data_IF_723391366992
#
_entry.id   IF_723391366992
#
_cell.length_a   1.000
_cell.length_b   1.000
_cell.length_c   1.000
_cell.angle_alpha   90.00
_cell.angle_beta   90.00
_cell.angle_gamma   90.00
#
_symmetry.space_group_name_H-M   'P 1'
#
loop_
_entity.id
_entity.type
_entity.pdbx_description
1 polymer ?
#
# COMPACT_ATOMS: atom_id res chain seq x y z
N UNK A 1 -41.84 30.59 -8.70
CA UNK A 1 -41.20 29.99 -7.06
C UNK A 1 -40.29 30.96 -6.50
N UNK A 2 -40.46 31.24 -5.20
CA UNK A 2 -39.59 31.98 -4.40
C UNK A 2 -38.70 31.56 -4.18
N UNK A 3 -37.18 31.99 -4.44
CA UNK A 3 -35.45 31.65 -4.40
C UNK A 3 -35.36 31.48 -2.87
N UNK A 4 -35.02 29.99 -3.00
CA UNK A 4 -34.87 29.63 -1.16
C UNK A 4 -36.09 28.45 -0.44
N UNK A 5 -36.96 28.31 -1.31
CA UNK A 5 -37.64 26.25 -0.91
C UNK A 5 -37.32 25.36 -1.40
N UNK A 6 -36.65 25.03 -0.86
CA UNK A 6 -35.89 23.40 -1.44
C UNK A 6 -35.30 23.08 -0.14
N UNK A 7 -35.07 21.64 -0.41
CA UNK A 7 -34.46 20.36 0.68
C UNK A 7 -33.06 20.91 0.38
N UNK A 8 -32.06 20.57 1.74
CA UNK A 8 -30.92 20.30 1.60
C UNK A 8 -30.46 18.78 2.07
N UNK A 9 -29.63 18.40 0.70
CA UNK A 9 -29.47 16.87 1.22
C UNK A 9 -27.37 16.82 1.26
N UNK A 10 -27.38 16.28 2.25
CA UNK A 10 -25.96 16.79 2.84
C UNK A 10 -25.64 15.33 3.48
N UNK A 11 -24.02 14.90 3.64
CA UNK A 11 -23.10 13.77 3.94
C UNK A 11 -22.15 13.94 4.34
N UNK A 12 -21.66 13.08 4.55
CA UNK A 12 -19.86 12.73 4.85
C UNK A 12 -19.45 11.82 4.03
N UNK A 13 -17.91 12.00 4.01
CA UNK A 13 -17.53 10.26 3.34
C UNK A 13 -16.08 10.42 4.51
N UNK A 14 -16.16 8.91 4.90
CA UNK A 14 -14.80 9.16 6.09
C UNK A 14 -14.45 7.20 5.15
N UNK A 15 -13.24 7.26 5.75
CA UNK A 15 -12.57 6.06 6.09
C UNK A 15 -13.22 5.02 6.69
N UNK A 16 -12.79 3.77 6.66
CA UNK A 16 -13.30 2.65 7.79
C UNK A 16 -12.53 2.95 9.11
N UNK A 17 -11.90 4.33 9.35
CA UNK A 17 -11.13 4.37 10.55
C UNK A 17 -11.89 5.79 11.01
N UNK A 18 -12.97 6.56 10.16
CA UNK A 18 -13.48 7.05 10.35
C UNK A 18 -12.48 9.01 9.82
N UNK A 19 -11.46 8.63 8.96
CA UNK A 19 -11.07 9.50 8.45
C UNK A 19 -11.36 10.25 7.26
N UNK A 20 -11.51 11.67 7.30
CA UNK A 20 -12.41 12.38 6.63
C UNK A 20 -11.48 12.26 5.31
N UNK A 21 -12.39 11.85 3.84
CA UNK A 21 -11.99 11.85 2.66
C UNK A 21 -12.33 13.41 1.84
N UNK A 22 -11.21 13.73 1.70
CA UNK A 22 -11.12 15.24 0.43
C UNK A 22 -11.07 14.53 -0.79
N UNK A 23 -11.20 15.48 -1.58
CA UNK A 23 -10.96 15.46 -3.24
C UNK A 23 -11.63 14.21 -4.15
N UNK A 24 -13.45 14.22 -3.28
CA UNK A 24 -14.22 13.29 -3.46
C UNK A 24 -14.88 14.19 -4.62
N UNK A 25 -15.49 13.79 -5.95
CA UNK A 25 -16.63 14.28 -6.35
C UNK A 25 -17.77 13.80 -6.41
N UNK A 26 -18.62 14.51 -5.67
CA UNK A 26 -20.11 13.79 -5.35
C UNK A 26 -21.22 15.05 -6.67
N UNK A 27 -22.07 13.80 -7.14
CA UNK A 27 -22.55 14.32 -8.03
C UNK A 27 -24.59 14.00 -7.44
N UNK A 28 -25.22 15.12 -7.26
CA UNK A 28 -26.51 14.80 -7.70
C UNK A 28 -27.08 15.03 -9.06
N UNK A 29 -27.85 13.71 -9.22
CA UNK A 29 -28.67 13.72 -10.16
C UNK A 29 -29.98 13.01 -10.19
N UNK A 30 -30.36 14.09 -11.49
CA UNK A 30 -32.11 13.78 -11.55
C UNK A 30 -32.16 14.07 -13.26
N UNK A 31 -33.51 13.65 -13.89
CA UNK A 31 -33.72 14.28 -15.24
C UNK A 31 -33.77 15.00 -15.53
N UNK A 32 -34.35 15.78 -14.56
CA UNK A 32 -34.90 17.30 -15.48
C UNK A 32 -34.29 18.75 -14.93
N UNK A 33 -33.56 18.25 -14.01
CA UNK A 33 -32.73 19.27 -13.25
C UNK A 33 -31.11 19.08 -13.21
N UNK A 34 -30.45 19.92 -13.55
CA UNK A 34 -28.71 19.96 -13.30
C UNK A 34 -28.22 20.54 -12.28
N UNK A 35 -27.37 19.93 -11.54
CA UNK A 35 -26.25 20.18 -10.34
C UNK A 35 -24.94 20.37 -10.53
N UNK A 36 -24.58 21.38 -10.01
CA UNK A 36 -22.87 21.22 -9.98
C UNK A 36 -22.77 20.24 -8.94
N UNK A 37 -21.12 19.45 -9.33
CA UNK A 37 -20.78 18.42 -8.66
C UNK A 37 -20.35 18.85 -7.29
N UNK A 38 -20.48 18.33 -6.32
CA UNK A 38 -19.56 18.80 -4.78
C UNK A 38 -18.56 18.61 -4.84
N UNK A 39 -17.01 19.05 -4.10
CA UNK A 39 -15.96 18.44 -4.35
C UNK A 39 -15.76 18.75 -3.06
N UNK A 40 -15.64 17.56 -2.16
CA UNK A 40 -15.32 17.25 -0.60
C UNK A 40 -13.81 18.13 -0.16
N UNK A 41 -13.86 18.64 0.70
CA UNK A 41 -12.31 19.06 1.62
C UNK A 41 -12.25 18.32 2.69
N UNK A 42 -11.17 18.88 3.56
CA UNK A 42 -10.57 18.30 4.49
C UNK A 42 -11.30 17.69 5.67
N UNK A 43 -12.69 17.78 5.73
CA UNK A 43 -13.91 17.35 6.54
C UNK A 43 -14.23 16.26 6.08
N UNK A 44 -14.21 15.75 4.77
CA UNK A 44 -15.26 15.07 3.84
C UNK A 44 -16.54 15.54 3.50
N UNK A 45 -17.15 16.42 4.16
CA UNK A 45 -18.72 17.03 3.62
C UNK A 45 -18.93 17.62 2.41
N UNK A 46 -20.01 16.90 2.31
CA UNK A 46 -20.52 17.76 1.05
C UNK A 46 -22.30 18.21 1.38
N UNK A 47 -22.38 19.16 0.24
CA UNK A 47 -24.34 19.71 0.62
C UNK A 47 -24.32 20.35 -0.71
N UNK A 48 -25.83 19.87 -0.67
CA UNK A 48 -26.43 20.41 -1.73
C UNK A 48 -28.30 21.25 -1.25
N UNK A 49 -28.10 22.41 -1.39
CA UNK A 49 -29.41 23.53 -1.26
C UNK A 49 -29.95 23.91 -2.15
N UNK A 50 -31.48 24.05 -1.80
CA UNK A 50 -32.18 24.37 -2.56
C UNK A 50 -32.68 23.57 -3.49
N UNK A 51 -32.80 21.91 -3.11
CA UNK A 51 -33.00 20.79 -3.91
C UNK A 51 -34.92 20.53 -3.91
N UNK A 52 -35.06 20.66 -5.41
CA UNK A 52 -36.31 20.49 -5.47
C UNK A 52 -37.12 19.20 -4.44
N UNK A 53 -38.59 19.64 -3.97
CA UNK A 53 -39.14 18.67 -3.81
C UNK A 53 -39.92 17.62 -4.53
N UNK A 54 -40.64 16.75 -3.98
CA UNK A 54 -41.64 15.49 -5.04
C UNK A 54 -40.54 15.54 -6.12
N UNK A 55 -39.51 15.31 -5.99
CA UNK A 55 -38.86 14.27 -7.12
C UNK A 55 -37.66 13.41 -6.34
N UNK A 56 -37.34 12.40 -7.62
CA UNK A 56 -36.30 11.37 -6.92
C UNK A 56 -34.90 12.03 -7.52
N UNK A 57 -34.00 11.55 -6.75
CA UNK A 57 -32.17 12.01 -6.90
C UNK A 57 -31.57 10.77 -6.19
N UNK A 58 -30.53 10.82 -6.91
CA UNK A 58 -29.43 9.79 -6.94
C UNK A 58 -28.31 10.45 -6.88
N UNK A 59 -27.39 10.52 -5.22
CA UNK A 59 -26.34 10.60 -5.05
C UNK A 59 -25.04 9.68 -5.45
N UNK A 60 -23.95 10.11 -5.63
CA UNK A 60 -23.29 9.59 -6.54
C UNK A 60 -21.31 10.25 -6.09
N UNK A 61 -20.80 9.63 -5.47
CA UNK A 61 -19.17 9.91 -5.32
C UNK A 61 -18.30 9.04 -6.05
N UNK A 62 -17.55 9.88 -6.44
CA UNK A 62 -16.32 9.13 -7.52
C UNK A 62 -15.17 10.23 -6.88
N UNK A 63 -13.81 9.04 -6.70
CA UNK A 63 -12.52 9.63 -6.66
C UNK A 63 -11.74 8.47 -7.74
N UNK A 64 -10.79 8.39 -8.29
CA UNK A 64 -9.83 7.75 -9.08
C UNK A 64 -8.70 8.36 -9.71
N UNK A 65 -8.21 8.37 -8.29
CA UNK A 65 -6.61 8.83 -8.60
C UNK A 65 -6.08 8.23 -7.52
N UNK A 66 -4.70 8.17 -7.34
CA UNK A 66 -3.36 7.70 -6.78
C UNK A 66 -3.36 6.31 -6.29
N UNK A 67 -3.39 5.43 -7.30
CA UNK A 67 -3.75 3.82 -6.53
C UNK A 67 -2.97 3.58 -5.63
N UNK A 68 -1.19 4.12 -5.56
CA UNK A 68 -0.43 3.20 -5.29
C UNK A 68 -0.66 3.81 -3.34
N UNK A 69 -1.32 4.73 -2.98
CA UNK A 69 -1.54 5.53 -1.93
C UNK A 69 -2.22 4.86 -1.11
N UNK A 70 -1.12 3.90 0.14
CA UNK A 70 -1.58 3.24 1.24
C UNK A 70 -1.21 1.95 0.46
N UNK A 71 -0.91 1.16 -0.63
CA UNK A 71 -0.70 -0.12 -0.72
C UNK A 71 0.96 -0.12 -0.94
N UNK A 72 0.54 -1.43 -0.30
CA UNK A 72 1.98 -2.14 -0.24
C UNK A 72 2.12 -3.63 0.03
N UNK A 73 3.25 -3.82 0.20
CA UNK A 73 3.53 -5.11 0.18
C UNK A 73 2.75 -5.69 1.91
N UNK A 74 2.59 -5.17 2.61
CA UNK A 74 2.09 -5.66 3.87
C UNK A 74 0.37 -5.84 3.25
N UNK A 75 0.18 -5.05 2.26
CA UNK A 75 -1.19 -5.61 2.03
C UNK A 75 -1.34 -7.47 2.06
N UNK A 76 -0.48 -7.32 0.89
CA UNK A 76 -0.33 -8.90 0.28
C UNK A 76 -0.04 -9.65 1.63
N UNK A 77 0.81 -9.62 2.41
CA UNK A 77 1.01 -10.28 3.31
C UNK A 77 -0.18 -10.43 4.17
N UNK A 78 -1.65 -9.72 4.21
CA UNK A 78 -2.83 -9.74 5.38
C UNK A 78 -3.53 -10.60 5.17
N UNK A 79 -4.02 -9.88 3.34
CA UNK A 79 -4.27 -10.71 1.88
C UNK A 79 -3.82 -12.53 2.33
N UNK A 80 -2.93 -13.09 2.12
CA UNK A 80 -2.40 -14.09 2.22
C UNK A 80 -2.98 -14.71 3.71
N UNK A 81 -2.30 -14.13 4.30
CA UNK A 81 -3.01 -14.30 5.81
C UNK A 81 -4.64 -14.75 6.30
N UNK A 82 -5.19 -14.03 5.75
CA UNK A 82 -6.81 -14.30 5.54
C UNK A 82 -6.93 -14.94 4.52
N UNK A 83 -6.76 -15.64 3.37
CA UNK A 83 -7.10 -17.01 2.39
C UNK A 83 -6.76 -18.05 2.92
N UNK A 84 -5.26 -18.03 3.98
CA UNK A 84 -4.63 -19.49 4.40
C UNK A 84 -5.96 -19.28 6.04
N UNK A 85 -6.43 -18.85 6.73
CA UNK A 85 -6.96 -18.73 7.60
C UNK A 85 -6.49 -18.14 8.87
N UNK A 86 -4.97 -18.23 8.35
CA UNK A 86 -4.18 -17.61 9.94
C UNK A 86 -4.37 -16.62 10.55
N UNK A 87 -5.34 -14.89 9.68
CA UNK A 87 -6.03 -13.93 9.99
C UNK A 87 -6.60 -13.63 9.75
N UNK A 88 -8.21 -13.81 9.80
CA UNK A 88 -8.99 -13.91 8.92
C UNK A 88 -9.55 -12.50 8.78
N UNK A 89 -9.75 -11.63 7.89
CA UNK A 89 -10.58 -10.19 7.93
C UNK A 89 -11.36 -10.10 8.85
N UNK A 90 -11.38 -9.18 9.45
CA UNK A 90 -12.49 -8.67 10.84
C UNK A 90 -13.66 -7.34 10.07
N UNK A 91 -13.56 -6.97 9.35
CA UNK A 91 -14.47 -5.59 8.75
C UNK A 91 -14.98 -6.51 7.21
N UNK A 92 -16.14 -5.89 6.66
CA UNK A 92 -16.73 -6.31 5.26
C UNK A 92 -16.21 -5.52 3.90
N UNK A 93 -15.12 -4.18 4.98
CA UNK A 93 -14.72 -3.14 4.17
C UNK A 93 -12.87 -4.05 3.46
N UNK A 94 -12.65 -4.64 4.37
CA UNK A 94 -11.16 -5.67 3.95
C UNK A 94 -11.72 -6.34 2.46
N UNK A 95 -12.60 -7.06 2.40
CA UNK A 95 -12.85 -7.85 1.25
C UNK A 95 -13.24 -6.47 0.37
N UNK A 96 -13.75 -5.51 0.05
CA UNK A 96 -13.78 -4.81 -0.75
C UNK A 96 -12.85 -4.22 -1.27
N UNK A 97 -11.94 -4.14 -0.46
CA UNK A 97 -10.15 -3.71 -0.39
C UNK A 97 -9.22 -4.33 -1.08
N UNK A 98 -9.63 -6.18 -0.76
CA UNK A 98 -8.87 -7.03 -1.28
C UNK A 98 -9.31 -7.27 -2.76
N UNK A 99 -10.20 -6.96 -3.28
CA UNK A 99 -10.98 -7.34 -4.81
C UNK A 99 -10.25 -6.46 -5.57
N UNK A 100 -8.92 -6.67 -5.66
CA UNK A 100 -8.29 -5.54 -7.02
C UNK A 100 -8.85 -5.40 -8.45
N UNK A 101 -9.72 -6.95 -8.93
CA UNK A 101 -10.00 -7.03 -10.13
C UNK A 101 -11.22 -6.83 -10.18
N UNK A 102 -12.09 -6.54 -9.07
CA UNK A 102 -13.44 -6.32 -9.37
C UNK A 102 -14.38 -7.56 -9.67
N UNK A 103 -14.23 -8.57 -8.82
CA UNK A 103 -14.88 -9.68 -9.24
C UNK A 103 -15.93 -10.31 -8.26
N UNK A 104 -16.05 -9.09 -7.14
CA UNK A 104 -16.36 -9.86 -6.05
C UNK A 104 -15.98 -11.36 -5.28
N UNK A 105 -14.95 -11.26 -5.42
CA UNK A 105 -13.91 -12.45 -4.49
C UNK A 105 -12.64 -12.13 -4.31
N UNK A 106 -12.04 -12.81 -2.86
CA UNK A 106 -10.40 -12.16 -2.57
C UNK A 106 -10.07 -13.61 -2.91
N UNK A 107 -9.01 -13.33 -3.90
CA UNK A 107 -8.52 -14.67 -4.00
C UNK A 107 -6.72 -14.16 -4.44
N UNK A 108 -5.79 -15.18 -4.83
CA UNK A 108 -4.30 -15.16 -5.56
C UNK A 108 -4.37 -14.16 -6.61
N UNK A 109 -5.15 -14.36 -7.29
CA UNK A 109 -4.94 -12.75 -8.51
C UNK A 109 -5.16 -11.71 -8.20
N UNK A 110 -6.10 -11.52 -7.14
CA UNK A 110 -6.71 -10.29 -6.86
C UNK A 110 -4.42 -9.66 -6.03
N UNK A 111 -3.76 -10.62 -5.36
CA UNK A 111 -2.57 -10.43 -4.98
C UNK A 111 -1.75 -10.29 -5.65
N UNK A 112 -1.79 -10.92 -7.18
CA UNK A 112 -0.99 -10.65 -8.23
C UNK A 112 -0.95 -9.10 -8.85
N UNK A 113 -2.57 -9.12 -8.79
CA UNK A 113 -2.87 -7.11 -9.13
C UNK A 113 -2.15 -6.05 -8.29
N UNK A 114 -2.32 -6.52 -7.16
CA UNK A 114 -2.06 -5.45 -6.20
C UNK A 114 -0.39 -5.58 -6.09
N UNK A 115 0.41 -6.84 -6.17
CA UNK A 115 1.89 -6.26 -6.42
C UNK A 115 2.40 -6.10 -7.32
N UNK A 116 1.60 -5.97 -9.01
CA UNK A 116 1.99 -5.44 -9.77
C UNK A 116 1.41 -3.82 -9.73
N UNK A 117 0.87 -3.93 -9.27
CA UNK A 117 0.60 -2.07 -8.50
C UNK A 117 2.08 -1.84 -7.86
N UNK A 118 2.08 -2.54 -6.83
CA UNK A 118 2.72 -1.99 -6.18
C UNK A 118 4.65 -2.07 -6.60
N UNK A 119 4.69 -2.56 -7.49
CA UNK A 119 5.61 -2.92 -8.37
C UNK A 119 5.99 -1.70 -9.43
N UNK A 120 5.09 -1.20 -9.93
CA UNK A 120 4.99 -0.28 -11.11
C UNK A 120 4.49 -0.14 -12.38
N UNK A 121 4.29 -2.19 -12.50
CA UNK A 121 4.33 -2.63 -13.45
C UNK A 121 3.11 -1.81 -13.99
N UNK A 122 2.03 -1.76 -13.19
CA UNK A 122 0.96 -0.84 -13.30
C UNK A 122 0.33 0.58 -12.83
N UNK A 123 0.47 1.58 -13.43
CA UNK A 123 0.66 2.56 -12.64
C UNK A 123 -1.34 2.57 -12.02
N UNK A 124 -2.08 2.32 -12.21
CA UNK A 124 -3.62 2.07 -12.03
C UNK A 124 -4.13 0.36 -12.41
N UNK A 125 -4.86 0.04 -11.44
CA UNK A 125 -5.51 -1.17 -11.48
C UNK A 125 -6.52 -1.15 -12.47
N UNK A 126 -6.16 -2.27 -13.64
CA UNK A 126 -7.03 -2.62 -14.80
C UNK A 126 -8.65 -2.61 -14.86
N UNK A 127 -8.97 -2.97 -14.07
CA UNK A 127 -10.35 -3.42 -13.65
C UNK A 127 -10.87 -2.45 -12.40
N UNK A 128 -10.67 -2.32 -11.98
CA UNK A 128 -10.94 -1.22 -10.62
C UNK A 128 -10.86 0.23 -10.40
N UNK A 129 -11.65 1.00 -9.58
CA UNK A 129 -10.85 2.53 -9.70
C UNK A 129 -10.10 2.42 -8.25
N UNK A 130 -9.50 3.87 -8.26
CA UNK A 130 -8.58 3.68 -6.62
C UNK A 130 -9.64 3.30 -5.73
N UNK A 131 -10.95 4.42 -5.53
CA UNK A 131 -11.67 3.94 -4.28
C UNK A 131 -12.90 3.80 -4.89
N UNK A 132 -13.71 3.18 -3.78
CA UNK A 132 -14.98 2.47 -3.91
C UNK A 132 -15.55 3.15 -2.45
N UNK A 133 -17.12 3.24 -3.15
CA UNK A 133 -17.59 4.25 -1.86
C UNK A 133 -18.63 3.30 -1.68
N UNK A 134 -19.13 3.33 -0.25
CA UNK A 134 -20.51 2.18 0.62
C UNK A 134 -20.90 3.34 0.96
N UNK A 135 -22.15 2.90 0.48
CA UNK A 135 -23.75 3.48 1.36
C UNK A 135 -23.50 3.02 2.56
N UNK A 136 -23.49 3.66 3.74
CA UNK A 136 -23.65 3.45 5.22
C UNK A 136 -25.29 2.82 5.41
N UNK A 137 -25.99 3.66 4.67
CA UNK A 137 -27.58 2.71 4.95
C UNK A 137 -27.82 1.19 4.31
N UNK A 138 -26.81 0.48 3.53
CA UNK A 138 -26.81 -0.48 3.06
C UNK A 138 -26.51 -2.04 3.97
N UNK A 139 -25.84 -1.47 5.06
CA UNK A 139 -25.44 -1.99 6.19
C UNK A 139 -25.12 -3.73 5.75
N UNK A 140 -24.05 -3.74 5.58
CA UNK A 140 -22.67 -5.05 4.70
C UNK A 140 -22.53 -5.57 6.06
N UNK A 141 -22.30 -6.90 5.94
CA UNK A 141 -21.64 -7.59 7.50
C UNK A 141 -20.70 -8.36 6.51
N UNK A 142 -19.86 -9.21 7.37
CA UNK A 142 -18.84 -10.20 6.85
C UNK A 142 -19.21 -10.96 6.18
N UNK A 143 -20.86 -11.76 6.43
CA UNK A 143 -20.94 -12.63 5.19
C UNK A 143 -21.34 -12.26 4.06
N UNK A 144 -21.44 -11.25 3.83
CA UNK A 144 -22.57 -10.38 2.74
C UNK A 144 -21.58 -8.85 2.74
N UNK A 145 -20.49 -8.91 2.42
CA UNK A 145 -19.80 -8.12 2.04
C UNK A 145 -19.77 -7.33 0.66
N UNK A 146 -20.50 -7.98 -0.38
CA UNK A 146 -20.75 -7.52 -1.72
C UNK A 146 -22.02 -6.94 -1.97
N UNK A 147 -22.67 -6.78 -0.96
CA UNK A 147 -23.68 -6.34 -1.03
C UNK A 147 -23.95 -4.62 -0.40
N UNK A 148 -23.38 -4.55 -1.26
CA UNK A 148 -23.63 -3.00 -1.04
C UNK A 148 -23.79 -1.93 -2.48
N UNK A 149 -24.22 -0.65 -1.95
CA UNK A 149 -24.79 0.13 -2.93
C UNK A 149 -23.30 1.18 -2.89
N UNK A 150 -23.06 1.43 -4.02
CA UNK A 150 -21.94 3.02 -4.02
C UNK A 150 -22.69 4.13 -4.36
N UNK A 151 -24.15 4.53 -4.36
CA UNK A 151 -25.32 5.07 -4.37
C UNK A 151 -26.07 5.24 -3.97
N UNK A 152 -26.67 6.40 -3.12
CA UNK A 152 -27.96 6.94 -2.80
C UNK A 152 -28.90 7.32 -3.79
N UNK A 153 -29.75 6.67 -3.52
CA UNK A 153 -31.26 6.78 -3.96
C UNK A 153 -32.35 7.05 -3.10
N UNK A 154 -32.74 8.69 -3.38
CA UNK A 154 -33.83 9.36 -2.58
C UNK A 154 -35.06 9.30 -3.35
N UNK A 155 -36.02 8.76 -2.94
CA UNK A 155 -37.53 8.51 -3.69
C UNK A 155 -38.27 9.42 -3.17
N UNK A 156 -38.89 10.45 -4.37
CA UNK A 156 -40.00 11.57 -3.69
C UNK A 156 -39.72 12.88 -2.39
N UNK A 157 -38.84 13.37 -2.69
CA UNK A 157 -38.07 13.81 -1.44
C UNK A 157 -39.02 14.81 -1.42
N UNK A 158 -39.58 14.52 0.03
CA UNK A 158 -40.42 15.38 0.94
C UNK A 158 -40.15 15.95 2.20
N UNK A 159 -38.51 16.01 2.72
CA UNK A 159 -37.89 16.20 3.96
C UNK A 159 -37.56 17.49 3.56
N UNK A 160 -37.39 18.62 4.64
CA UNK A 160 -36.95 19.75 4.72
C UNK A 160 -35.62 20.07 4.49
N UNK A 161 -34.83 18.57 5.19
CA UNK A 161 -33.27 18.25 5.01
C UNK A 161 -33.40 16.62 5.38
N UNK A 162 -32.52 16.54 4.15
CA UNK A 162 -31.48 15.27 4.64
C UNK A 162 -29.82 15.29 4.51
N UNK A 163 -29.67 14.49 6.22
CA UNK A 163 -28.19 15.27 6.33
C UNK A 163 -27.40 13.85 6.75
N UNK A 164 -27.73 12.70 6.33
CA UNK A 164 -27.31 11.47 6.90
C UNK A 164 -27.30 10.53 5.65
N UNK A 165 -26.54 11.88 4.37
CA UNK A 165 -26.60 10.31 3.15
C UNK A 165 -24.76 10.32 3.01
N UNK A 166 -24.47 9.28 4.30
CA UNK A 166 -23.02 9.29 4.27
C UNK A 166 -22.41 7.84 3.67
N UNK A 167 -21.38 7.99 2.99
CA UNK A 167 -20.75 7.14 2.52
C UNK A 167 -19.37 6.53 3.39
N UNK A 168 -18.62 5.30 3.17
CA UNK A 168 -17.75 4.88 3.84
C UNK A 168 -16.56 4.35 2.38
N UNK A 169 -15.72 5.41 2.11
CA UNK A 169 -14.35 5.53 1.26
C UNK A 169 -13.63 4.32 1.54
N UNK A 170 -13.71 2.95 0.71
CA UNK A 170 -12.83 2.16 1.08
C UNK A 170 -11.27 2.12 -0.27
N UNK A 171 -10.39 1.96 0.23
CA UNK A 171 -9.16 2.39 -0.95
C UNK A 171 -8.80 0.76 -1.33
N UNK A 172 -9.26 0.87 -2.91
CA UNK A 172 -8.63 -0.14 -3.05
C UNK A 172 -7.42 -0.93 -3.06
N UNK A 173 -6.90 -1.69 -3.09
CA UNK A 173 -5.63 -2.51 -2.32
C UNK A 173 -4.89 -2.31 -0.91
N UNK A 174 -5.79 -1.20 -0.10
CA UNK A 174 -5.52 -1.05 1.01
C UNK A 174 -6.10 -1.81 2.07
N UNK A 175 -5.76 -3.05 2.61
CA UNK A 175 -6.98 -3.98 3.56
C UNK A 175 -6.07 -3.50 4.91
N UNK A 176 -5.45 -2.82 5.30
CA UNK A 176 -4.44 -2.08 6.58
C UNK A 176 -5.23 -0.70 6.93
N UNK A 177 -5.99 0.05 6.18
CA UNK A 177 -6.34 1.30 5.82
C UNK A 177 -5.44 2.34 6.09
N UNK A 178 -4.12 2.33 5.62
CA UNK A 178 -2.73 3.08 5.66
C UNK A 178 -2.87 4.36 4.83
N UNK A 179 -3.75 4.39 3.61
CA UNK A 179 -4.55 5.17 2.78
C UNK A 179 -4.61 6.57 3.12
N UNK A 180 -3.04 7.84 2.66
CA UNK A 180 -4.03 9.10 2.87
C UNK A 180 -5.42 9.83 2.70
N UNK A 181 -6.34 9.79 3.61
CA UNK A 181 -7.45 10.34 2.89
C UNK A 181 -7.52 12.14 2.78
N UNK A 182 -6.41 12.72 3.33
CA UNK A 182 -6.83 14.09 2.92
C UNK A 182 -5.44 14.48 3.46
N UNK A 183 -5.24 15.80 2.83
CA UNK A 183 -4.05 16.93 3.31
C UNK A 183 -3.21 16.83 4.70
N UNK A 184 -4.35 16.59 5.85
CA UNK A 184 -4.31 16.93 7.39
C UNK A 184 -3.77 15.49 7.87
N UNK A 185 -3.36 14.80 7.38
CA UNK A 185 -2.92 13.55 7.71
C UNK A 185 -1.55 13.25 7.93
N UNK A 186 -1.17 13.23 8.84
CA UNK A 186 0.18 13.34 9.24
C UNK A 186 0.69 11.45 9.45
N UNK A 187 1.00 11.08 8.25
CA UNK A 187 1.71 9.62 8.65
C UNK A 187 3.13 9.74 9.77
N UNK A 188 3.09 9.07 10.91
CA UNK A 188 3.81 8.91 11.33
C UNK A 188 5.60 8.54 11.09
N UNK A 189 6.23 8.92 10.63
CA UNK A 189 7.81 8.58 9.66
C UNK A 189 9.14 8.71 10.54
N UNK A 190 8.61 9.21 11.77
CA UNK A 190 9.92 9.19 12.69
C UNK A 190 9.91 8.19 13.20
N UNK A 191 11.72 7.58 13.18
CA UNK A 191 12.06 6.51 13.90
C UNK A 191 11.86 5.06 13.65
N UNK A 192 11.56 4.49 12.09
CA UNK A 192 11.61 3.60 11.56
C UNK A 192 12.91 2.64 11.81
N UNK A 193 12.87 1.99 12.36
CA UNK A 193 14.05 0.50 13.11
C UNK A 193 14.83 0.54 11.71
N UNK A 194 15.92 0.52 11.19
CA UNK A 194 17.11 0.56 10.01
C UNK A 194 17.04 -0.98 10.70
N UNK A 195 17.39 -1.68 9.11
CA UNK A 195 17.59 -3.04 9.04
C UNK A 195 18.78 -2.82 8.16
N UNK A 196 19.74 -3.93 8.16
CA UNK A 196 20.23 -3.61 6.93
C UNK A 196 20.26 -4.72 5.98
N UNK A 197 20.36 -4.78 4.59
CA UNK A 197 20.42 -5.56 3.82
C UNK A 197 21.79 -5.92 3.05
N UNK A 198 22.55 -7.14 3.83
CA UNK A 198 24.05 -7.05 3.36
C UNK A 198 24.14 -7.37 1.95
N UNK A 199 24.84 -7.07 1.27
CA UNK A 199 25.18 -6.87 -0.46
C UNK A 199 26.47 -7.44 -0.45
N UNK A 200 27.10 -8.44 -1.09
CA UNK A 200 27.96 -9.20 -1.14
C UNK A 200 28.40 -9.58 -2.91
N UNK A 201 29.54 -9.48 -3.52
CA UNK A 201 29.30 -10.08 -4.37
C UNK A 201 30.41 -11.59 -4.77
N UNK A 202 29.59 -12.45 -5.54
CA UNK A 202 29.84 -13.63 -5.14
C UNK A 202 31.19 -13.85 -6.20
N UNK A 203 31.91 -14.90 -6.02
CA UNK A 203 32.97 -15.46 -7.09
C UNK A 203 32.18 -16.06 -8.09
N UNK A 204 32.24 -15.71 -9.38
CA UNK A 204 31.47 -16.10 -10.50
C UNK A 204 32.62 -17.27 -11.37
N UNK A 205 32.73 -18.46 -11.00
CA UNK A 205 33.49 -19.04 -12.21
C UNK A 205 33.84 -18.93 -13.32
N UNK A 206 32.43 -18.87 -13.94
CA UNK A 206 32.40 -18.09 -15.56
C UNK A 206 32.63 -17.32 -16.10
N UNK A 207 34.11 -17.57 -16.59
CA UNK A 207 34.47 -16.69 -17.35
C UNK A 207 33.32 -15.47 -18.17
N UNK A 208 33.79 -13.91 -17.93
CA UNK A 208 32.30 -13.52 -18.79
C UNK A 208 32.18 -12.04 -17.54
N UNK A 209 31.09 -11.19 -18.08
CA UNK A 209 31.17 -10.04 -17.74
C UNK A 209 29.54 -10.19 -16.24
N UNK A 210 29.49 -11.38 -16.49
CA UNK A 210 28.12 -11.87 -15.23
C UNK A 210 28.78 -11.43 -13.79
N UNK A 211 27.88 -11.16 -12.91
CA UNK A 211 28.11 -11.08 -11.58
C UNK A 211 27.32 -11.61 -10.78
N UNK A 212 27.58 -12.48 -9.86
CA UNK A 212 26.03 -12.65 -9.06
C UNK A 212 26.25 -12.25 -7.65
N UNK A 213 25.21 -11.72 -7.34
CA UNK A 213 25.15 -10.62 -5.83
C UNK A 213 23.98 -11.15 -5.07
N UNK A 214 24.65 -11.40 -4.19
CA UNK A 214 23.82 -12.15 -2.73
C UNK A 214 23.04 -10.67 -2.07
N UNK A 215 21.92 -11.03 -1.64
CA UNK A 215 21.49 -10.23 -0.45
C UNK A 215 21.00 -10.79 0.70
N UNK A 216 21.45 -10.72 1.69
CA UNK A 216 21.39 -10.79 3.09
C UNK A 216 20.47 -10.01 4.21
N UNK A 217 19.87 -10.65 4.77
CA UNK A 217 19.13 -10.08 5.46
C UNK A 217 19.11 -10.90 6.94
N UNK A 218 19.37 -10.18 7.91
CA UNK A 218 19.81 -10.92 9.14
C UNK A 218 18.65 -10.61 10.27
N UNK A 219 17.35 -10.11 9.52
CA UNK A 219 16.05 -10.18 10.68
C UNK A 219 14.94 -11.03 9.85
N UNK A 220 14.48 -11.97 10.74
CA UNK A 220 13.08 -11.91 10.00
C UNK A 220 12.15 -11.24 9.93
N UNK A 221 11.60 -11.05 8.37
CA UNK A 221 11.22 -10.51 8.03
C UNK A 221 9.56 -11.30 7.15
N UNK A 222 8.03 -11.07 7.44
CA UNK A 222 6.80 -11.03 7.02
C UNK A 222 6.28 -11.00 5.15
N UNK A 223 7.52 -9.90 4.58
CA UNK A 223 7.29 -9.70 3.62
C UNK A 223 8.20 -7.84 3.70
N UNK A 224 8.60 -7.71 2.36
CA UNK A 224 9.66 -6.39 2.31
C UNK A 224 9.32 -5.58 0.63
N UNK A 225 9.26 -4.82 0.35
CA UNK A 225 9.74 -3.98 -0.72
C UNK A 225 10.20 -2.86 -1.05
N UNK A 226 10.69 -2.20 -1.77
CA UNK A 226 11.91 -1.28 -2.12
C UNK A 226 11.91 -1.02 -3.55
N UNK A 227 12.66 -0.07 -4.26
CA UNK A 227 13.39 0.32 -5.62
C UNK A 227 14.63 -0.14 -5.27
N UNK A 228 15.20 -0.67 -6.28
CA UNK A 228 16.49 -0.79 -6.50
C UNK A 228 16.61 0.13 -7.89
N UNK A 229 17.76 0.67 -7.77
CA UNK A 229 18.49 1.36 -9.05
C UNK A 229 20.02 1.36 -9.21
N UNK A 230 20.20 0.54 -10.31
CA UNK A 230 21.37 0.06 -10.71
C UNK A 230 22.07 1.01 -12.03
N UNK A 231 23.30 0.99 -11.99
CA UNK A 231 24.29 1.71 -12.99
C UNK A 231 25.30 1.03 -13.38
N UNK A 232 25.20 0.87 -15.39
CA UNK A 232 26.26 -0.45 -15.69
C UNK A 232 26.09 -1.66 -15.26
N UNK A 233 24.75 -1.83 -14.99
CA UNK A 233 24.39 -3.14 -14.22
C UNK A 233 22.91 -3.92 -15.21
N UNK A 234 22.87 -4.44 -16.34
CA UNK A 234 21.91 -5.25 -16.73
C UNK A 234 21.57 -6.55 -16.17
N UNK A 235 19.89 -6.72 -15.78
CA UNK A 235 19.53 -7.67 -15.04
C UNK A 235 19.40 -8.95 -15.64
N UNK A 236 19.62 -10.13 -15.53
CA UNK A 236 19.65 -11.23 -16.09
C UNK A 236 18.79 -12.22 -15.24
N UNK A 237 18.03 -12.56 -14.05
CA UNK A 237 17.42 -13.31 -13.48
C UNK A 237 17.54 -13.03 -12.47
N UNK A 238 17.13 -14.52 -11.49
CA UNK A 238 17.22 -13.80 -9.84
C UNK A 238 17.23 -15.82 -9.16
N UNK A 239 17.78 -16.08 -8.39
CA UNK A 239 18.03 -17.24 -7.60
C UNK A 239 17.36 -17.06 -5.96
N UNK A 240 16.36 -18.00 -5.90
CA UNK A 240 15.98 -18.42 -4.94
C UNK A 240 17.35 -18.51 -3.78
N UNK A 241 17.24 -18.59 -2.57
CA UNK A 241 18.00 -19.34 -1.51
C UNK A 241 17.11 -19.26 -0.57
N UNK A 242 17.52 -18.79 0.78
CA UNK A 242 16.48 -19.01 1.87
C UNK A 242 15.18 -18.74 2.06
N UNK A 243 14.94 -17.57 0.90
CA UNK A 243 13.29 -17.33 0.27
C UNK A 243 12.93 -17.28 -1.16
N UNK A 244 11.82 -18.34 -1.03
CA UNK A 244 11.38 -18.26 -2.66
C UNK A 244 11.11 -17.33 -2.98
N UNK A 245 11.77 -16.86 -3.71
CA UNK A 245 11.84 -15.65 -4.80
C UNK A 245 11.61 -15.80 -6.43
N UNK A 246 11.25 -15.18 -7.18
CA UNK A 246 11.48 -14.98 -8.23
C UNK A 246 10.85 -14.16 -9.29
N UNK A 247 11.09 -14.03 -10.54
CA UNK A 247 10.51 -12.36 -11.59
C UNK A 247 9.62 -12.18 -11.23
N UNK A 248 8.71 -12.95 -10.85
CA UNK A 248 7.53 -12.19 -10.71
C UNK A 248 7.35 -11.49 -9.22
N UNK A 249 8.22 -11.42 -8.56
CA UNK A 249 8.93 -10.32 -7.78
C UNK A 249 9.04 -8.85 -7.71
N UNK A 250 9.47 -9.35 -8.99
CA UNK A 250 10.71 -7.92 -9.30
C UNK A 250 9.86 -6.72 -10.51
N UNK A 251 9.63 -5.37 -10.76
CA UNK A 251 9.33 -4.63 -11.85
C UNK A 251 10.50 -4.43 -12.21
N UNK A 252 10.86 -4.89 -13.61
CA UNK A 252 11.85 -3.94 -14.91
C UNK A 252 11.25 -3.21 -15.55
N UNK A 253 11.63 -1.80 -14.90
CA UNK A 253 11.33 -0.65 -15.37
C UNK A 253 12.44 -0.23 -15.86
N UNK A 254 11.69 1.37 -16.99
CA UNK A 254 13.10 1.88 -17.62
C UNK A 254 14.59 2.55 -16.57
N UNK A 255 15.24 2.49 -17.44
CA UNK A 255 16.82 3.12 -16.97
C UNK A 255 17.38 2.67 -15.98
N UNK A 256 17.38 0.92 -15.48
CA UNK A 256 18.02 0.21 -14.59
C UNK A 256 17.20 0.20 -13.42
N UNK A 257 15.51 0.69 -13.60
CA UNK A 257 15.30 1.00 -12.53
C UNK A 257 14.48 -0.47 -11.98
N UNK A 258 14.74 -1.09 -10.94
CA UNK A 258 14.02 -2.18 -9.96
C UNK A 258 12.98 -1.80 -9.13
N UNK A 259 11.91 -2.62 -9.18
CA UNK A 259 11.25 -2.55 -8.02
C UNK A 259 10.87 -4.45 -7.22
N UNK A 260 10.89 -4.22 -5.78
CA UNK A 260 11.08 -5.44 -5.08
C UNK A 260 9.27 -5.40 -4.15
N UNK A 261 9.01 -6.43 -4.37
CA UNK A 261 7.79 -6.81 -3.52
C UNK A 261 7.87 -8.28 -3.10
N UNK A 262 8.42 -8.71 -2.24
CA UNK A 262 8.32 -10.11 -1.54
C UNK A 262 7.58 -10.31 -0.36
N UNK A 263 6.99 -11.09 -0.43
CA UNK A 263 6.08 -11.96 1.02
C UNK A 263 6.18 -13.24 1.39
N UNK A 264 6.65 -13.73 2.79
CA UNK A 264 6.56 -15.23 3.09
C UNK A 264 5.51 -15.60 2.57
N UNK A 265 5.15 -17.32 2.63
CA UNK A 265 4.06 -17.90 2.64
C UNK A 265 4.19 -18.63 3.79
N UNK A 266 3.18 -18.36 5.06
CA UNK A 266 3.46 -18.53 6.45
C UNK A 266 3.74 -20.61 6.08
N UNK A 267 4.14 -21.16 7.23
CA UNK A 267 4.56 -22.51 7.31
C UNK A 267 5.12 -23.02 5.91
N UNK A 268 5.66 -22.28 4.91
CA UNK A 268 6.81 -22.68 4.50
C UNK A 268 8.02 -22.58 4.64
N UNK A 269 8.29 -22.07 5.86
CA UNK A 269 9.68 -22.19 6.64
C UNK A 269 9.73 -23.61 7.55
N UNK A 270 11.38 -24.04 7.07
CA UNK A 270 11.30 -25.93 7.20
C UNK A 270 11.40 -25.87 8.93
N UNK A 271 10.76 -26.66 9.75
CA UNK A 271 10.60 -26.59 10.78
C UNK A 271 12.16 -27.20 11.56
N UNK A 272 12.56 -25.97 12.23
CA UNK A 272 13.66 -26.28 12.95
C UNK A 272 14.82 -25.44 12.99
N UNK A 273 14.80 -23.91 12.10
CA UNK A 273 15.89 -23.14 11.92
C UNK A 273 15.49 -21.97 12.35
N UNK A 274 15.36 -22.08 13.84
CA UNK A 274 15.06 -20.60 14.76
C UNK A 274 16.68 -20.10 13.87
N UNK A 275 16.23 -18.33 13.07
CA UNK A 275 17.29 -17.70 13.05
C UNK A 275 17.97 -17.92 11.60
N UNK A 276 17.65 -18.35 10.81
CA UNK A 276 18.43 -18.36 9.44
C UNK A 276 18.19 -16.66 9.01
N UNK A 277 19.13 -16.36 8.39
CA UNK A 277 19.27 -15.42 7.51
C UNK A 277 18.54 -15.72 6.03
N UNK A 278 17.70 -14.15 6.16
CA UNK A 278 17.30 -14.32 4.40
C UNK A 278 17.68 -14.21 3.15
N UNK A 279 18.03 -14.95 2.38
CA UNK A 279 18.65 -14.65 1.24
C UNK A 279 18.16 -14.73 0.29
N UNK A 280 18.93 -14.26 -0.94
CA UNK A 280 18.51 -14.63 -2.03
C UNK A 280 19.45 -13.28 -3.14
N UNK A 281 19.77 -13.97 -4.28
CA UNK A 281 20.51 -13.53 -5.28
C UNK A 281 19.96 -13.18 -6.73
N UNK A 282 20.79 -12.06 -7.46
CA UNK A 282 20.59 -12.02 -8.35
C UNK A 282 21.89 -11.37 -9.47
N UNK A 283 21.27 -12.37 -10.86
CA UNK A 283 22.51 -12.07 -11.91
C UNK A 283 22.47 -11.00 -12.57
N UNK A 284 23.22 -10.39 -12.73
CA UNK A 284 23.60 -8.91 -13.75
C UNK A 284 24.81 -9.12 -14.57
N UNK A 285 24.84 -8.42 -15.60
CA UNK A 285 25.89 -8.15 -16.47
C UNK A 285 26.69 -7.13 -16.60
N UNK A 286 27.68 -7.04 -16.23
CA UNK A 286 28.45 -5.95 -15.70
C UNK A 286 28.45 -5.14 -16.98
N UNK A 287 28.17 -3.94 -17.43
CA UNK A 287 27.89 -2.88 -19.14
C UNK A 287 29.62 -1.64 -18.98
N UNK A 288 29.66 -1.67 -17.50
CA UNK A 288 30.75 -0.85 -17.54
C UNK A 288 31.72 -1.24 -16.05
N UNK A 289 33.15 -0.83 -16.17
CA UNK A 289 34.11 -1.17 -14.75
C UNK A 289 33.23 -0.45 -13.40
N UNK A 290 33.26 -0.97 -12.06
CA UNK A 290 33.04 0.18 -11.10
C UNK A 290 33.15 -1.21 -9.48
N UNK A 291 33.18 0.20 -8.90
CA UNK A 291 32.52 -0.78 -7.70
C UNK A 291 31.05 -1.14 -7.09
N UNK A 292 30.77 -2.59 -6.58
CA UNK A 292 29.47 -2.68 -6.80
C UNK A 292 28.55 -1.12 -5.94
N UNK A 293 29.14 -1.22 -4.56
CA UNK A 293 28.30 0.25 -4.09
C UNK A 293 28.24 1.36 -4.48
N UNK A 294 28.70 1.85 -5.38
CA UNK A 294 28.42 2.82 -6.99
C UNK A 294 27.79 2.45 -7.92
N UNK A 295 27.37 1.04 -8.46
CA UNK A 295 26.48 1.12 -9.28
C UNK A 295 25.15 0.35 -8.75
N UNK A 296 24.78 0.19 -7.50
CA UNK A 296 23.82 -0.32 -7.10
C UNK A 296 22.80 0.59 -5.86
N UNK A 297 22.11 1.14 -5.84
CA UNK A 297 21.60 1.94 -5.08
C UNK A 297 19.76 1.70 -4.40
N UNK A 298 19.49 1.11 -2.96
CA UNK A 298 18.24 1.59 -2.58
C UNK A 298 17.40 2.30 -2.50
N UNK A 299 16.17 2.64 -3.05
CA UNK A 299 15.49 4.19 -3.10
C UNK A 299 14.02 3.83 -2.65
N UNK A 300 13.40 5.03 -2.89
CA UNK A 300 12.24 5.00 -2.22
C UNK A 300 11.14 5.83 -3.76
N UNK A 301 11.92 5.78 -4.87
CA UNK A 301 11.39 6.85 -6.07
C UNK A 301 10.16 6.34 -6.51
N UNK A 302 9.81 4.43 -6.92
CA UNK A 302 8.74 4.16 -7.64
C UNK A 302 7.94 2.92 -6.07
N UNK A 303 8.38 2.73 -5.41
CA UNK A 303 8.37 1.89 -4.57
C UNK A 303 8.89 1.90 -3.45
N UNK A 304 8.72 1.85 -2.23
CA UNK A 304 8.87 2.68 -0.98
C UNK A 304 9.86 2.04 -0.29
N UNK A 305 10.53 2.56 0.58
CA UNK A 305 11.34 0.88 1.05
C UNK A 305 11.27 0.61 2.42
N UNK A 306 10.77 -0.52 2.14
CA UNK A 306 10.09 -0.82 3.83
C UNK A 306 9.81 -2.61 4.00
N UNK A 307 10.29 -2.73 5.07
CA UNK A 307 9.83 -4.10 5.74
C UNK A 307 8.87 -4.26 6.47
N UNK A 308 8.42 -5.87 6.62
CA UNK A 308 7.90 -6.16 7.83
C UNK A 308 7.51 -6.75 8.89
N UNK A 309 8.29 -6.49 10.14
CA UNK A 309 8.75 -7.57 10.81
C UNK A 309 7.71 -8.76 11.65
N UNK A 310 7.47 -10.38 11.66
CA UNK A 310 6.71 -10.84 12.21
C UNK A 310 5.83 -10.24 13.34
N UNK A 311 6.40 -9.09 14.15
CA UNK A 311 5.66 -8.68 15.12
C UNK A 311 4.89 -7.60 14.59
N UNK A 312 4.76 -7.29 13.65
CA UNK A 312 4.09 -6.37 12.63
C UNK A 312 4.61 -5.01 12.58
N UNK A 313 5.78 -4.96 12.75
CA UNK A 313 6.39 -3.32 12.77
C UNK A 313 6.60 -3.44 11.66
N UNK A 314 6.66 -2.02 11.18
CA UNK A 314 7.41 -1.46 9.58
C UNK A 314 8.80 -0.92 10.04
N UNK A 315 9.70 -1.54 8.93
CA UNK A 315 11.50 -1.17 9.72
C UNK A 315 11.51 -0.63 7.92
N UNK A 316 12.81 0.07 8.00
CA UNK A 316 13.82 0.49 6.49
C UNK A 316 14.53 -0.01 6.22
N UNK A 317 14.17 -0.52 5.42
CA UNK A 317 16.00 -1.41 4.47
C UNK A 317 16.47 -0.47 4.13
N UNK A 318 17.82 -0.50 4.41
CA UNK A 318 19.26 -0.43 3.98
C UNK A 318 20.25 -1.12 3.54
N UNK A 319 20.67 -0.65 2.01
CA UNK A 319 21.83 -1.44 1.68
C UNK A 319 23.35 -1.29 2.42
N UNK A 320 24.06 -2.65 2.92
CA UNK A 320 24.98 -2.52 3.76
C UNK A 320 26.34 -3.29 2.84
N UNK A 321 27.39 -2.62 1.91
CA UNK A 321 28.21 -3.37 1.32
C UNK A 321 29.41 -3.64 2.40
N UNK A 322 29.65 -5.19 2.38
CA UNK A 322 30.35 -5.10 3.80
C UNK A 322 31.74 -6.04 2.25
N UNK A 323 33.22 -5.77 2.96
CA UNK A 323 34.04 -6.86 2.68
C UNK A 323 33.86 -7.92 2.81
N UNK A 324 34.11 -9.14 1.92
CA UNK A 324 33.89 -10.45 2.01
C UNK A 324 34.51 -10.97 2.78
N UNK A 325 35.66 -10.56 4.13
CA UNK A 325 36.77 -10.51 5.00
C UNK A 325 36.32 -9.96 6.29
N UNK A 326 35.46 -9.06 6.98
CA UNK A 326 35.16 -8.25 8.15
C UNK A 326 34.08 -9.12 8.60
N UNK A 327 34.36 -9.82 10.18
CA UNK A 327 33.79 -9.97 10.79
C UNK A 327 32.65 -8.65 11.33
N UNK A 328 31.61 -8.93 11.16
CA UNK A 328 30.58 -8.05 11.81
C UNK A 328 31.29 -7.11 12.86
N UNK A 329 31.34 -6.15 12.95
CA UNK A 329 31.65 -4.95 13.98
C UNK A 329 29.99 -4.57 13.94
N UNK A 330 29.44 -4.81 15.24
CA UNK A 330 28.26 -4.28 15.22
C UNK A 330 28.48 -2.68 15.89
N UNK A 331 28.24 -1.52 15.28
CA UNK A 331 28.49 -0.79 15.60
C UNK A 331 27.28 -0.32 17.03
N UNK A 332 27.61 -0.22 18.12
CA UNK A 332 26.69 -0.51 19.12
C UNK A 332 26.69 1.60 19.47
N UNK A 333 25.73 2.03 18.30
CA UNK A 333 25.47 3.24 19.14
C UNK A 333 24.67 3.47 20.72
N UNK A 334 26.02 3.92 21.11
CA UNK A 334 25.45 4.48 22.20
C UNK A 334 24.85 6.00 22.52
N UNK A 335 23.76 5.78 22.46
CA UNK A 335 23.06 7.18 23.18
C UNK A 335 24.03 7.72 24.08
N UNK A 336 25.17 8.79 23.68
CA UNK A 336 25.58 9.96 25.33
C UNK A 336 24.84 10.51 25.31
N UNK A 337 23.65 10.24 26.14
CA UNK A 337 23.19 11.64 27.26
C UNK A 337 23.74 11.95 28.28
N UNK A 338 24.78 13.04 27.40
CA UNK A 338 25.78 13.41 28.72
C UNK A 338 24.68 14.44 29.73
N UNK A 339 24.44 14.44 30.62
CA UNK A 339 23.42 15.24 31.90
C UNK A 339 24.95 15.39 32.63
N UNK A 340 25.29 16.76 33.28
CA UNK A 340 26.08 17.15 34.02
C UNK A 340 25.85 17.18 35.64
N UNK A 341 27.03 16.16 35.98
CA UNK A 341 27.02 15.83 37.09
C UNK A 341 27.27 17.00 37.87
N UNK A 342 26.08 17.57 38.86
CA UNK A 342 26.13 18.92 39.90
C UNK A 342 27.06 18.14 40.95
N UNK A 343 27.93 18.55 41.34
CA UNK A 343 28.65 18.24 42.68
C UNK A 343 28.49 18.96 43.79
N UNK A 344 27.61 18.82 44.74
CA UNK A 344 27.51 19.00 46.21
C UNK A 344 28.17 18.22 47.36
N UNK A 345 29.24 19.07 48.05
CA UNK A 345 29.66 18.92 49.29
C UNK A 345 28.44 17.90 50.27
#
# INVERSE_FOLDING_TARGET
VCPGSGSILAGEILTPRTDAVELVNVFLSNPDYVFPSYLTLTDGRFRFGSVPYNESYTITPARNDNHKNGVSTLDLVRIQKHLLGIEVFTSPYQFIAADANNNQQVSAIDMIEIRKLVLGIYPTFPQNKSWRFVDVGTGITLENPWQHSEIIQITDLASDSMMYNDFVAVKVGDVNNTAKANALQVLPRDGQRIVFVNVTEADTEEAGDLVKINFTIDEQLEGFQWTLESSGLEYMGMESSTISMDDSHIGLLQDGVMTMSWNAVPGSESSGAHQQAQTFSMLFRKMSGGNLKDMIRMTSRVTESEGYTLAGETVQPQLHFGSANSPLEFALYQNESGGPQGSFL
#
